data_IF_558260095722
#
_entry.id   IF_558260095722
#
_cell.length_a   1.000
_cell.length_b   1.000
_cell.length_c   1.000
_cell.angle_alpha   90.00
_cell.angle_beta   90.00
_cell.angle_gamma   90.00
#
_symmetry.space_group_name_H-M   'P 1'
#
loop_
_entity.id
_entity.type
_entity.pdbx_description
1 polymer ?
#
# COMPACT_ATOMS: atom_id res chain seq x y z
N UNK A 1 7.80 3.45 5.95
CA UNK A 1 8.14 2.54 4.68
C UNK A 1 7.19 1.71 5.58
N UNK A 2 6.39 0.52 4.59
CA UNK A 2 5.65 -0.57 5.01
C UNK A 2 6.16 -1.94 4.44
N UNK A 3 6.33 -3.32 4.28
CA UNK A 3 7.30 -4.28 3.53
C UNK A 3 6.19 -5.10 3.86
N UNK A 4 5.85 -6.05 2.87
CA UNK A 4 5.22 -7.20 2.29
C UNK A 4 6.06 -8.00 2.38
N UNK A 5 6.46 -9.48 2.88
CA UNK A 5 7.29 -10.60 2.55
C UNK A 5 6.28 -11.48 1.71
N UNK A 6 6.65 -12.02 0.89
CA UNK A 6 6.18 -12.86 -0.17
C UNK A 6 7.26 -13.54 -1.01
N UNK A 7 6.72 -14.29 -1.84
CA UNK A 7 7.53 -15.51 -2.71
C UNK A 7 7.98 -14.43 -3.93
N UNK A 8 6.14 -13.69 -4.14
CA UNK A 8 5.64 -13.41 -5.57
C UNK A 8 5.76 -12.30 -5.82
N UNK A 9 6.34 -11.18 -4.91
CA UNK A 9 5.87 -9.47 -4.84
C UNK A 9 5.13 -9.14 -6.55
N UNK A 10 5.90 -9.33 -7.61
CA UNK A 10 4.62 -9.02 -8.65
C UNK A 10 3.43 -9.43 -8.58
N UNK A 11 3.09 -10.62 -8.67
CA UNK A 11 1.90 -11.10 -8.18
C UNK A 11 0.87 -10.81 -6.92
N UNK A 12 1.64 -10.30 -5.96
CA UNK A 12 0.71 -9.46 -4.69
C UNK A 12 0.70 -8.13 -5.52
N UNK A 13 1.68 -7.62 -5.91
CA UNK A 13 0.86 -6.25 -6.55
C UNK A 13 0.15 -6.12 -7.47
N UNK A 14 -0.13 -7.41 -8.15
CA UNK A 14 -0.89 -7.33 -9.68
C UNK A 14 -2.49 -7.80 -8.96
N UNK A 15 -2.53 -8.73 -7.58
CA UNK A 15 -3.62 -8.60 -7.16
C UNK A 15 -4.27 -7.57 -6.50
N UNK A 16 -3.38 -6.61 -5.64
CA UNK A 16 -3.76 -5.61 -5.48
C UNK A 16 -4.50 -4.83 -6.55
N UNK A 17 -3.80 -4.32 -7.70
CA UNK A 17 -4.53 -3.17 -8.39
C UNK A 17 -5.71 -4.10 -8.95
N UNK A 18 -5.83 -4.92 -9.42
CA UNK A 18 -7.00 -6.14 -9.66
C UNK A 18 -8.04 -5.63 -8.80
N UNK A 19 -7.90 -5.44 -7.37
CA UNK A 19 -8.98 -5.48 -6.76
C UNK A 19 -9.48 -3.94 -6.59
N UNK A 20 -8.18 -3.23 -6.58
CA UNK A 20 -8.76 -2.07 -6.72
C UNK A 20 -9.70 -1.78 -8.12
N UNK A 21 -9.60 -1.98 -9.24
CA UNK A 21 -9.59 -1.86 -10.51
C UNK A 21 -10.82 -2.83 -10.94
N UNK A 22 -11.61 -3.90 -10.54
CA UNK A 22 -12.34 -4.58 -10.71
C UNK A 22 -13.72 -4.02 -10.33
N UNK A 23 -14.85 -4.26 -11.58
CA UNK A 23 -16.06 -4.10 -11.57
C UNK A 23 -17.29 -4.63 -10.58
N UNK A 24 -17.01 -5.82 -9.99
CA UNK A 24 -17.55 -7.00 -9.03
C UNK A 24 -17.12 -6.26 -7.76
N UNK A 25 -18.84 -5.82 -7.00
CA UNK A 25 -18.68 -5.38 -6.14
C UNK A 25 -18.02 -6.03 -4.56
N UNK A 26 -17.71 -7.24 -4.92
CA UNK A 26 -17.58 -8.49 -3.72
C UNK A 26 -15.51 -8.48 -3.41
N UNK A 27 -15.71 -7.74 -2.76
CA UNK A 27 -13.54 -8.15 -2.19
C UNK A 27 -13.52 -6.98 -2.80
N UNK A 28 -13.75 -6.18 -3.54
CA UNK A 28 -13.22 -4.70 -4.47
C UNK A 28 -12.80 -3.91 -3.41
N UNK A 29 -11.61 -2.96 -3.18
CA UNK A 29 -11.32 -2.13 -2.41
C UNK A 29 -11.16 -0.67 -3.59
N UNK A 30 -12.22 0.01 -2.71
CA UNK A 30 -12.46 1.28 -2.97
C UNK A 30 -12.16 2.44 -2.59
N UNK A 31 -10.97 1.72 -1.47
CA UNK A 31 -10.73 2.84 -0.75
C UNK A 31 -9.54 3.46 -1.05
N UNK A 32 -8.97 2.79 -2.16
CA UNK A 32 -7.64 2.98 -2.76
C UNK A 32 -8.09 3.55 -4.15
N UNK A 33 -6.59 3.84 -4.93
CA UNK A 33 -7.00 4.48 -6.13
C UNK A 33 -5.25 4.38 -6.89
N UNK A 34 -4.98 3.60 -7.89
CA UNK A 34 -4.03 3.98 -8.72
C UNK A 34 -3.84 6.07 -9.36
N UNK A 35 -2.74 5.82 -9.23
CA UNK A 35 -2.13 7.44 -9.29
C UNK A 35 -0.73 7.62 -9.50
N UNK A 36 -0.36 7.88 -11.30
CA UNK A 36 0.89 7.72 -11.47
C UNK A 36 1.49 6.95 -11.27
N UNK A 37 2.38 6.74 -10.08
CA UNK A 37 3.45 6.29 -10.17
C UNK A 37 2.72 5.21 -8.58
N UNK A 38 1.84 5.59 -8.10
CA UNK A 38 1.52 4.55 -6.76
C UNK A 38 -0.24 4.60 -6.47
N UNK A 39 -0.10 4.68 -5.47
CA UNK A 39 -1.75 4.37 -4.74
C UNK A 39 -2.08 5.45 -4.24
N UNK A 40 -2.87 6.47 -3.74
CA UNK A 40 -3.82 7.19 -3.09
C UNK A 40 -4.86 6.78 -2.44
N UNK A 41 -5.20 7.34 -1.23
CA UNK A 41 -6.74 7.31 -0.70
C UNK A 41 -8.36 7.90 -0.91
N UNK A 42 -9.18 6.91 -1.22
CA UNK A 42 -9.96 7.72 -1.92
C UNK A 42 -10.92 8.59 -1.05
N UNK A 43 -10.39 8.51 0.51
CA UNK A 43 -11.16 9.31 0.93
C UNK A 43 -10.75 10.85 1.09
N UNK A 44 -12.10 11.72 1.24
CA UNK A 44 -11.37 13.29 0.75
C UNK A 44 -10.51 13.64 1.72
N UNK A 45 -10.72 13.91 2.32
CA UNK A 45 -9.28 14.60 3.74
C UNK A 45 -7.80 13.77 3.36
N UNK A 46 -8.15 12.84 2.83
CA UNK A 46 -6.67 12.12 2.75
C UNK A 46 -5.97 11.86 1.59
N UNK A 47 -6.84 12.21 0.13
CA UNK A 47 -6.49 11.89 -0.87
C UNK A 47 -5.54 12.60 -1.70
N UNK A 48 -5.18 13.83 -1.26
CA UNK A 48 -4.16 14.71 -1.47
C UNK A 48 -2.98 15.40 -0.44
N UNK A 49 -2.61 14.15 0.41
CA UNK A 49 -2.15 14.03 1.57
C UNK A 49 -0.92 13.35 1.79
N UNK A 50 -0.81 12.16 0.94
CA UNK A 50 -0.10 11.00 0.53
C UNK A 50 0.22 10.18 -0.47
N UNK A 51 1.19 9.43 -0.60
CA UNK A 51 1.50 8.70 -1.84
C UNK A 51 1.99 7.46 -1.73
N UNK A 52 1.33 6.54 -2.01
CA UNK A 52 2.24 5.08 -1.29
C UNK A 52 2.71 4.50 -2.75
N UNK A 53 4.10 4.94 -3.05
CA UNK A 53 4.64 4.02 -4.25
C UNK A 53 5.40 2.81 -4.21
N UNK A 54 4.35 1.62 -4.55
CA UNK A 54 4.78 0.18 -4.90
C UNK A 54 6.58 0.17 -5.46
N UNK A 55 7.64 -0.72 -4.86
CA UNK A 55 8.53 -1.03 -5.18
C UNK A 55 8.95 -3.07 -4.88
N UNK A 56 8.96 -3.30 -6.02
CA UNK A 56 9.88 -4.98 -5.26
C UNK A 56 11.20 -4.69 -5.01
N UNK A 57 11.34 -5.68 -4.06
CA UNK A 57 12.64 -5.31 -3.66
C UNK A 57 13.93 -6.67 -4.36
N UNK A 58 15.10 -6.11 -4.41
CA UNK A 58 15.82 -6.77 -5.52
C UNK A 58 16.20 -8.15 -5.19
N UNK A 59 15.65 -8.62 -4.54
CA UNK A 59 15.83 -9.83 -3.71
C UNK A 59 14.70 -10.65 -4.13
N UNK A 60 13.63 -10.24 -4.50
CA UNK A 60 12.24 -10.48 -5.18
C UNK A 60 11.42 -11.58 -4.24
N UNK A 61 11.76 -11.14 -2.65
CA UNK A 61 11.27 -11.42 -1.80
C UNK A 61 10.46 -10.96 -1.30
N UNK A 62 9.78 -10.06 -1.36
CA UNK A 62 9.16 -8.80 -1.27
C UNK A 62 8.94 -7.46 -1.91
N UNK A 63 7.46 -7.12 -1.34
CA UNK A 63 6.93 -6.25 -2.00
C UNK A 63 7.07 -5.11 -0.70
N UNK A 64 7.67 -3.67 -1.33
CA UNK A 64 7.50 -2.40 -0.19
C UNK A 64 6.61 -1.58 -0.66
N UNK A 65 5.97 -0.67 0.40
CA UNK A 65 5.57 0.87 -0.27
C UNK A 65 6.28 1.42 0.77
N UNK A 66 7.12 2.85 -0.37
CA UNK A 66 7.41 3.90 0.30
C UNK A 66 6.70 5.11 0.04
N UNK A 67 6.20 5.94 1.35
CA UNK A 67 5.38 7.33 1.13
C UNK A 67 6.61 8.17 0.44
N UNK A 68 6.32 9.04 -0.75
CA UNK A 68 7.34 9.81 -1.47
C UNK A 68 6.20 11.64 -1.19
N UNK A 69 5.39 11.18 -0.89
CA UNK A 69 4.64 12.66 -0.40
C UNK A 69 3.81 12.46 0.96
N UNK A 70 4.26 13.55 1.80
CA UNK A 70 3.73 13.17 3.21
C UNK A 70 3.14 14.67 3.83
N UNK A 71 2.03 14.53 4.01
CA UNK A 71 1.59 16.39 4.52
C UNK A 71 1.99 16.53 6.07
N UNK A 72 1.84 15.51 6.44
CA UNK A 72 2.22 15.38 8.42
C UNK A 72 1.91 13.80 9.16
N UNK A 73 2.55 14.03 10.34
CA UNK A 73 2.47 12.47 10.71
C UNK A 73 1.49 11.81 11.12
N UNK A 74 -0.10 12.68 11.07
CA UNK A 74 -0.96 11.96 11.20
C UNK A 74 -1.04 11.08 9.68
N UNK A 75 -1.14 11.57 8.45
CA UNK A 75 -0.91 11.25 6.86
C UNK A 75 -0.45 10.27 7.26
N UNK A 76 0.91 10.44 7.78
CA UNK A 76 1.89 8.74 7.55
C UNK A 76 1.43 7.81 8.07
N UNK A 77 0.94 7.90 9.33
CA UNK A 77 0.49 7.07 10.19
C UNK A 77 -0.92 6.51 9.70
N UNK A 78 -1.96 7.53 9.01
CA UNK A 78 -3.12 6.67 8.38
C UNK A 78 -2.73 6.03 7.27
N UNK A 79 -2.01 6.46 6.60
CA UNK A 79 -1.60 5.71 5.35
C UNK A 79 -1.01 4.33 5.15
N UNK A 80 -0.16 4.22 6.47
CA UNK A 80 0.53 2.96 6.57
C UNK A 80 -0.72 1.84 7.13
N UNK A 81 -1.15 2.67 7.99
CA UNK A 81 -2.07 1.66 9.28
C UNK A 81 -2.95 0.85 7.65
N UNK A 82 -4.03 2.01 7.17
CA UNK A 82 -5.03 2.02 6.60
C UNK A 82 -4.47 0.42 5.40
N UNK A 83 -2.89 1.09 4.70
CA UNK A 83 -2.65 0.19 3.70
C UNK A 83 -1.89 -1.12 4.36
N UNK A 84 -1.80 -1.38 5.78
CA UNK A 84 -1.43 -2.62 6.54
C UNK A 84 -3.31 -3.35 6.40
N UNK A 85 -3.92 -2.80 6.75
CA UNK A 85 -5.10 -3.30 7.39
C UNK A 85 -6.09 -4.17 5.93
N UNK A 86 -5.74 -2.90 4.55
CA UNK A 86 -6.35 -3.73 3.48
C UNK A 86 -5.55 -4.91 2.81
N UNK A 87 -4.52 -5.07 2.94
CA UNK A 87 -3.35 -5.83 2.71
C UNK A 87 -4.03 -7.52 3.52
N UNK A 88 -4.36 -7.01 4.73
CA UNK A 88 -5.08 -8.14 5.64
C UNK A 88 -6.29 -8.54 5.29
N UNK A 89 -7.46 -7.72 4.75
CA UNK A 89 -8.68 -7.76 4.74
C UNK A 89 -8.61 -8.80 3.58
N UNK A 90 -7.61 -7.90 2.12
CA UNK A 90 -7.86 -8.69 0.98
C UNK A 90 -6.81 -9.56 0.51
N UNK A 91 -5.53 -9.30 1.03
CA UNK A 91 -4.26 -10.06 0.41
C UNK A 91 -3.71 -11.07 1.43
N UNK A 92 -4.55 -11.03 2.33
CA UNK A 92 -3.45 -12.37 3.52
C UNK A 92 -3.22 -13.70 3.37
N UNK A 93 -3.22 -14.05 2.14
CA UNK A 93 -3.26 -15.40 1.29
C UNK A 93 -1.65 -15.58 0.82
N UNK A 94 -1.71 -14.20 0.29
CA UNK A 94 -0.41 -13.89 -0.66
C UNK A 94 0.45 -13.41 -0.45
N UNK A 95 0.97 -13.33 1.11
CA UNK A 95 2.43 -12.44 1.93
C UNK A 95 2.25 -13.27 3.08
N UNK A 96 3.82 -13.64 3.88
CA UNK A 96 3.83 -14.33 4.94
C UNK A 96 4.18 -13.35 6.21
N UNK A 97 4.40 -12.30 5.94
CA UNK A 97 4.65 -11.25 7.15
C UNK A 97 4.08 -9.67 6.70
N UNK A 98 4.45 -8.44 7.49
CA UNK A 98 4.37 -7.32 6.90
C UNK A 98 4.86 -6.49 8.38
N UNK A 99 6.50 -6.19 7.61
CA UNK A 99 7.26 -4.82 8.45
C UNK A 99 6.90 -3.35 8.19
N UNK A 100 6.42 -2.66 9.35
CA UNK A 100 6.57 -1.24 9.45
C UNK A 100 8.20 -0.72 9.83
N UNK A 101 8.44 0.36 9.23
CA UNK A 101 9.44 1.03 9.80
C UNK A 101 9.15 2.22 9.70
N UNK A 102 9.55 3.22 10.49
CA UNK A 102 9.33 5.22 9.89
C UNK A 102 10.59 5.41 9.14
N UNK A 103 10.20 5.74 8.05
CA UNK A 103 11.50 6.11 7.33
C UNK A 103 11.57 7.74 7.22
N UNK A 104 10.80 8.61 8.08
CA UNK A 104 11.02 10.04 7.94
C UNK A 104 12.29 10.48 8.51
N UNK A 105 13.03 11.30 7.98
CA UNK A 105 14.43 12.06 8.42
C UNK A 105 13.67 12.67 10.18
N UNK A 106 14.13 12.44 11.00
CA UNK A 106 14.10 13.26 12.21
C UNK A 106 14.51 14.54 12.18
N UNK A 107 13.81 15.43 12.24
CA UNK A 107 14.72 16.78 12.35
C UNK A 107 15.00 17.14 13.38
#
# INVERSE_FOLDING_TARGET
MIRFWTESPQVLLNKFKELINQSEPKGRINTWEEHKDGFRHTAKDWKETGLMVPVIADDKKSLYFKMTVVKDEYAYAYYHGHLLQTFIEHLSKHFKSANFADTRTKK
#
